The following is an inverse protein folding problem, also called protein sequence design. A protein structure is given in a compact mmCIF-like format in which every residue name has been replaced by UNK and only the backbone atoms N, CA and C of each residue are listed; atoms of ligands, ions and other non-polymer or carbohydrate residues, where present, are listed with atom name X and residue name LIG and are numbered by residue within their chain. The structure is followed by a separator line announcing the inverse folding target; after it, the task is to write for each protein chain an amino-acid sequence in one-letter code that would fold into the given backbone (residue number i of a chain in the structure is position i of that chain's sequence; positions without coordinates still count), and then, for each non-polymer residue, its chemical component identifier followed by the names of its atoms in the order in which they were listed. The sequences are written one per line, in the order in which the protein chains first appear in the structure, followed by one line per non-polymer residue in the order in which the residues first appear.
data_IF_567699707245
#
_entry.id   IF_567699707245
#
_cell.length_a   1.000
_cell.length_b   1.000
_cell.length_c   1.000
_cell.angle_alpha   90.00
_cell.angle_beta   90.00
_cell.angle_gamma   90.00
#
_symmetry.space_group_name_H-M   'P 1'
#
loop_
_entity.id
_entity.type
_entity.pdbx_description
1 polymer ?
#
# COMPACT_ATOMS: atom_id res chain seq x y z
N UNK A 1 -3.19 71.07 9.53
CA UNK A 1 -2.47 69.99 9.60
C UNK A 1 -2.70 68.09 8.77
N UNK A 2 -4.20 67.72 8.70
CA UNK A 2 -5.01 67.07 8.74
C UNK A 2 -4.77 66.00 7.20
N UNK A 3 -3.74 67.13 6.28
CA UNK A 3 -3.91 66.64 4.38
C UNK A 3 -2.70 65.46 4.67
N UNK A 4 -1.50 65.42 5.11
CA UNK A 4 -0.26 64.99 5.40
C UNK A 4 -0.77 63.19 5.83
N UNK A 5 -1.32 63.24 7.36
CA UNK A 5 -1.85 62.18 7.78
C UNK A 5 -2.61 61.32 7.21
N UNK A 6 -4.04 61.80 6.69
CA UNK A 6 -4.28 60.55 5.86
C UNK A 6 -3.96 59.82 4.37
N UNK A 7 -2.13 60.84 4.10
CA UNK A 7 -1.85 60.05 3.00
C UNK A 7 -0.89 58.79 3.64
N UNK A 8 -0.64 58.85 4.95
CA UNK A 8 0.23 57.43 5.59
C UNK A 8 -0.91 56.73 6.02
N UNK A 9 -2.09 56.73 5.87
CA UNK A 9 -3.01 56.32 6.58
C UNK A 9 -3.13 54.94 5.33
N UNK A 10 -3.19 55.43 4.37
CA UNK A 10 -3.94 54.17 2.82
C UNK A 10 -2.50 53.40 3.12
N UNK A 11 -1.17 53.66 2.75
CA UNK A 11 -0.34 52.18 2.74
C UNK A 11 -0.20 51.41 3.67
N UNK A 12 -0.70 52.40 5.21
CA UNK A 12 -0.57 51.13 6.12
C UNK A 12 -2.33 50.08 6.16
N UNK A 13 -2.87 50.63 5.51
CA UNK A 13 -4.58 50.12 5.99
C UNK A 13 -4.51 49.03 4.07
N UNK A 14 -3.79 49.19 3.16
CA UNK A 14 -3.28 48.60 2.18
C UNK A 14 -2.43 47.23 2.89
N UNK A 15 -1.08 47.20 3.88
CA UNK A 15 -0.77 46.34 4.23
C UNK A 15 -1.39 45.97 5.10
N UNK A 16 -2.12 46.25 5.94
CA UNK A 16 -3.06 45.41 6.78
C UNK A 16 -3.84 44.50 5.90
N UNK A 17 -4.11 44.92 4.83
CA UNK A 17 -5.48 44.23 4.10
C UNK A 17 -4.86 43.09 3.11
N UNK A 18 -3.78 43.00 2.66
CA UNK A 18 -2.75 42.16 1.99
C UNK A 18 -2.01 41.00 3.65
N UNK A 19 -1.80 41.76 4.59
CA UNK A 19 -1.89 40.34 5.50
C UNK A 19 -2.67 39.43 5.91
N UNK A 20 -4.08 40.27 5.75
CA UNK A 20 -5.42 39.57 6.19
C UNK A 20 -5.84 38.53 5.51
N UNK A 21 -5.41 39.02 3.64
CA UNK A 21 -5.70 38.16 2.78
C UNK A 21 -4.87 36.73 2.54
N UNK A 22 -3.74 37.46 2.75
CA UNK A 22 -2.22 35.89 2.62
C UNK A 22 -2.69 35.02 4.02
N UNK A 23 -3.43 35.17 5.53
CA UNK A 23 -3.76 34.35 6.57
C UNK A 23 -4.56 34.09 5.81
N UNK A 24 -5.36 34.20 5.43
CA UNK A 24 -6.73 33.80 4.46
C UNK A 24 -6.41 32.67 3.62
N UNK A 25 -5.24 33.14 2.58
CA UNK A 25 -4.86 32.36 1.75
C UNK A 25 -3.65 30.74 2.08
N UNK A 26 -3.45 31.60 3.30
CA UNK A 26 -2.71 30.14 3.62
C UNK A 26 -3.81 28.89 4.65
N UNK A 27 -4.79 29.78 5.35
CA UNK A 27 -5.93 28.77 5.34
C UNK A 27 -6.91 28.18 4.52
N UNK A 28 -5.95 28.62 2.88
CA UNK A 28 -7.81 28.21 2.04
C UNK A 28 -6.96 26.48 1.39
N UNK A 29 -7.29 25.14 2.36
CA UNK A 29 -7.65 24.44 1.92
C UNK A 29 -8.73 24.43 0.90
N UNK A 30 -7.54 23.67 -0.51
CA UNK A 30 -8.84 23.77 -1.53
C UNK A 30 -9.58 22.32 -1.17
N UNK A 31 -10.37 23.07 -0.58
CA UNK A 31 -11.62 21.59 -0.25
C UNK A 31 -11.66 21.01 -1.68
N UNK A 32 -11.40 19.78 -1.25
CA UNK A 32 -11.44 18.51 -2.73
C UNK A 32 -12.08 18.69 -3.80
N UNK A 33 -13.19 19.53 -4.44
CA UNK A 33 -13.72 19.23 -5.80
C UNK A 33 -13.56 18.18 -6.00
N UNK A 34 -13.16 16.83 -5.94
CA UNK A 34 -13.34 15.74 -6.77
C UNK A 34 -13.17 14.56 -5.41
N UNK A 35 -14.71 14.55 -5.02
CA UNK A 35 -15.08 13.11 -4.59
C UNK A 35 -16.13 13.19 -5.85
N UNK A 36 -15.73 12.84 -7.05
CA UNK A 36 -16.73 12.65 -8.15
C UNK A 36 -15.77 11.44 -8.97
N UNK A 37 -15.40 10.65 -8.38
CA UNK A 37 -14.68 9.70 -8.91
C UNK A 37 -15.26 8.28 -8.47
N UNK A 38 -16.11 7.38 -9.25
CA UNK A 38 -16.12 6.54 -9.96
C UNK A 38 -16.70 5.27 -8.93
N UNK A 39 -17.77 5.34 -8.75
CA UNK A 39 -18.05 3.32 -8.30
C UNK A 39 -18.51 3.15 -10.13
N UNK A 40 -17.35 2.43 -10.63
CA UNK A 40 -16.96 1.66 -11.73
C UNK A 40 -18.19 0.33 -11.52
N UNK A 41 -19.18 0.32 -11.54
CA UNK A 41 -20.06 -1.22 -11.99
C UNK A 41 -18.51 -1.91 -12.40
N UNK A 42 -18.70 -3.36 -11.35
CA UNK A 42 -18.51 -4.32 -11.93
C UNK A 42 -19.56 -5.02 -12.48
N UNK A 43 -19.54 -5.27 -13.83
CA UNK A 43 -20.31 -6.02 -14.49
C UNK A 43 -20.11 -7.47 -14.22
N UNK A 44 -20.64 -8.29 -13.60
CA UNK A 44 -20.38 -9.86 -13.46
C UNK A 44 -21.12 -10.55 -14.26
N UNK A 45 -20.50 -10.69 -15.29
CA UNK A 45 -20.77 -11.62 -16.64
C UNK A 45 -19.86 -12.12 -16.78
N UNK A 46 -19.65 -13.64 -17.13
CA UNK A 46 -19.09 -14.45 -17.39
C UNK A 46 -17.40 -14.80 -17.32
N UNK A 47 -17.91 -15.19 -15.87
CA UNK A 47 -17.07 -16.89 -15.68
C UNK A 47 -17.90 -17.93 -15.50
N UNK A 48 -18.49 -18.87 -15.90
CA UNK A 48 -19.66 -19.64 -16.18
C UNK A 48 -20.03 -20.04 -17.63
N UNK A 49 -19.46 -20.38 -18.29
CA UNK A 49 -19.37 -20.86 -19.55
C UNK A 49 -18.23 -21.36 -20.52
N UNK A 50 -17.58 -21.96 -19.80
CA UNK A 50 -16.14 -23.08 -20.05
C UNK A 50 -16.40 -24.36 -19.34
N UNK A 51 -17.50 -25.02 -19.45
CA UNK A 51 -17.67 -26.40 -19.06
C UNK A 51 -18.80 -27.12 -19.78
N UNK A 52 -19.77 -26.24 -20.26
CA UNK A 52 -21.26 -27.37 -20.85
C UNK A 52 -20.47 -27.75 -21.88
N UNK A 53 -20.16 -29.11 -21.61
CA UNK A 53 -19.85 -29.89 -23.47
C UNK A 53 -18.42 -30.92 -23.12
N UNK A 54 -19.31 -31.97 -22.46
CA UNK A 54 -18.99 -33.18 -22.49
C UNK A 54 -20.00 -34.03 -21.50
N UNK A 55 -20.54 -34.95 -22.62
CA UNK A 55 -21.85 -36.22 -22.84
C UNK A 55 -21.37 -36.69 -20.88
N UNK A 56 -22.37 -36.71 -20.16
CA UNK A 56 -21.63 -37.27 -18.72
C UNK A 56 -22.15 -38.64 -18.79
N UNK A 57 -21.00 -39.67 -19.38
CA UNK A 57 -21.20 -41.37 -19.37
C UNK A 57 -21.84 -41.53 -18.39
N UNK A 58 -22.71 -42.75 -18.25
CA UNK A 58 -23.10 -43.25 -16.73
C UNK A 58 -22.16 -43.90 -15.83
N UNK A 59 -20.99 -43.25 -15.74
CA UNK A 59 -20.08 -43.92 -14.66
C UNK A 59 -19.68 -43.26 -13.16
N UNK A 60 -20.34 -41.98 -13.00
CA UNK A 60 -20.21 -41.69 -12.03
C UNK A 60 -20.85 -41.33 -10.70
N UNK A 61 -21.72 -41.49 -10.94
CA UNK A 61 -22.91 -41.09 -9.71
C UNK A 61 -23.01 -42.60 -9.35
N UNK A 62 -22.20 -43.76 -9.08
CA UNK A 62 -22.23 -44.93 -8.57
C UNK A 62 -21.07 -44.75 -7.58
N UNK A 63 -20.09 -43.99 -7.90
CA UNK A 63 -18.61 -43.74 -7.35
C UNK A 63 -18.77 -42.99 -6.03
N UNK A 64 -20.09 -42.39 -6.04
CA UNK A 64 -20.07 -41.02 -4.79
C UNK A 64 -21.11 -42.01 -3.76
N UNK A 65 -21.51 -42.75 -4.25
CA UNK A 65 -22.40 -43.43 -3.18
C UNK A 65 -21.80 -44.01 -1.93
N UNK A 66 -22.09 -43.33 -0.47
CA UNK A 66 -21.44 -43.66 0.66
C UNK A 66 -22.22 -45.27 1.16
N UNK A 67 -23.27 -45.62 0.76
CA UNK A 67 -23.90 -47.12 1.36
C UNK A 67 -23.70 -48.18 0.11
N UNK A 68 -21.93 -48.26 -0.29
CA UNK A 68 -21.90 -49.23 -1.69
C UNK A 68 -21.28 -51.02 -0.52
N UNK A 69 -21.89 -51.91 -0.74
CA UNK A 69 -21.54 -52.83 0.18
C UNK A 69 -19.94 -53.32 -0.26
N UNK A 70 -19.22 -52.72 -1.05
CA UNK A 70 -18.42 -53.85 -1.76
C UNK A 70 -17.12 -52.74 -0.69
N UNK A 71 -17.16 -52.01 -0.31
CA UNK A 71 -16.03 -51.16 0.38
C UNK A 71 -15.59 -51.87 1.66
N UNK A 72 -14.87 -52.94 1.40
CA UNK A 72 -14.16 -53.70 2.52
C UNK A 72 -13.21 -53.02 2.45
N UNK A 73 -12.53 -52.81 3.77
CA UNK A 73 -11.27 -52.08 3.98
C UNK A 73 -9.82 -52.20 3.66
N UNK A 74 -10.19 -51.62 2.07
CA UNK A 74 -8.66 -51.51 1.71
C UNK A 74 -7.43 -50.27 2.43
N UNK A 75 -7.10 -51.18 3.51
CA UNK A 75 -5.50 -50.55 4.48
C UNK A 75 -4.71 -49.53 2.95
N UNK A 76 -5.23 -48.42 2.91
CA UNK A 76 -3.77 -47.79 1.95
C UNK A 76 -3.00 -47.81 2.24
N UNK A 77 -1.89 -48.00 2.63
CA UNK A 77 0.19 -47.81 2.58
C UNK A 77 -0.11 -46.67 2.35
N UNK A 78 -0.03 -45.91 3.13
CA UNK A 78 0.73 -44.76 2.51
C UNK A 78 2.08 -44.78 1.97
N UNK A 79 2.54 -44.70 1.19
CA UNK A 79 4.01 -44.48 0.49
C UNK A 79 3.73 -42.98 1.13
N UNK A 80 5.02 -43.00 1.95
CA UNK A 80 5.48 -41.08 2.18
C UNK A 80 6.51 -40.93 0.55
N UNK A 81 5.10 -39.98 0.32
CA UNK A 81 5.44 -38.91 -0.99
C UNK A 81 6.51 -37.92 -0.08
N UNK A 82 8.04 -38.44 -0.43
CA UNK A 82 8.95 -37.20 0.11
C UNK A 82 8.67 -35.82 -0.70
N UNK A 83 8.04 -34.87 -0.46
CA UNK A 83 7.82 -33.47 -0.63
C UNK A 83 9.34 -33.13 -0.96
N UNK A 84 9.64 -33.21 -2.11
CA UNK A 84 10.53 -32.25 -2.37
C UNK A 84 10.57 -30.95 -2.16
N UNK A 85 10.22 -30.90 -1.18
CA UNK A 85 10.06 -28.96 -0.90
C UNK A 85 11.56 -28.48 -1.60
N UNK A 86 11.67 -28.23 -2.98
CA UNK A 86 12.67 -27.25 -3.62
C UNK A 86 12.01 -26.22 -3.26
N UNK A 87 11.86 -25.45 -2.16
CA UNK A 87 11.44 -24.44 -1.71
C UNK A 87 13.24 -24.19 -1.88
N UNK A 88 13.62 -23.09 -2.93
CA UNK A 88 14.56 -22.27 -3.43
C UNK A 88 14.19 -21.29 -2.60
N UNK A 89 15.44 -21.10 -1.59
CA UNK A 89 15.42 -20.17 -0.40
C UNK A 89 15.24 -18.82 -1.08
N UNK A 90 13.88 -18.25 -1.55
CA UNK A 90 13.79 -16.98 -2.42
C UNK A 90 14.90 -15.94 -1.47
N UNK A 91 16.23 -15.22 -1.39
CA UNK A 91 16.51 -14.61 -0.74
C UNK A 91 16.05 -13.00 -1.03
N UNK A 92 15.63 -12.90 -0.08
CA UNK A 92 14.74 -11.43 0.80
C UNK A 92 16.11 -10.45 -0.72
N UNK A 93 15.35 -10.13 -1.24
CA UNK A 93 16.03 -8.70 -2.13
C UNK A 93 16.42 -7.44 -1.12
N UNK A 94 17.03 -7.01 -1.32
CA UNK A 94 17.90 -5.83 -0.43
C UNK A 94 16.76 -4.74 -1.02
N UNK A 95 15.71 -4.31 0.16
CA UNK A 95 15.22 -3.21 0.07
C UNK A 95 16.27 -2.27 1.22
N UNK A 96 15.93 -1.23 1.00
CA UNK A 96 16.65 -0.19 1.24
C UNK A 96 15.62 1.32 1.44
N UNK A 97 15.37 1.75 2.52
CA UNK A 97 14.58 2.77 3.35
C UNK A 97 15.39 3.85 2.64
N UNK A 98 14.71 5.44 2.13
CA UNK A 98 15.69 6.25 1.43
C UNK A 98 14.92 7.66 2.41
N UNK A 99 13.68 7.17 2.77
CA UNK A 99 13.28 8.58 3.25
C UNK A 99 12.26 8.31 3.83
N UNK A 100 11.51 9.28 4.74
CA UNK A 100 9.90 9.60 5.66
C UNK A 100 9.85 10.56 5.23
N UNK A 101 8.46 10.63 4.87
CA UNK A 101 7.78 12.06 4.82
C UNK A 101 6.54 11.85 5.87
N UNK A 102 6.75 13.14 7.01
CA UNK A 102 4.81 13.08 7.46
C UNK A 102 4.18 14.24 6.77
N UNK A 103 2.99 13.57 6.20
CA UNK A 103 2.20 14.76 5.49
C UNK A 103 1.81 15.62 6.52
N UNK A 104 0.55 16.65 6.11
CA UNK A 104 0.19 17.08 7.07
C UNK A 104 -0.77 16.86 7.81
N UNK A 105 -1.45 15.94 7.21
CA UNK A 105 -2.77 15.21 8.31
C UNK A 105 -1.67 14.20 9.33
N UNK A 106 -0.76 14.63 9.38
CA UNK A 106 -0.03 13.38 10.48
C UNK A 106 0.16 12.13 9.92
N UNK A 107 0.19 11.59 8.69
CA UNK A 107 0.35 10.40 8.14
C UNK A 107 2.16 10.40 7.55
N UNK A 108 2.38 9.50 7.46
CA UNK A 108 4.01 8.99 7.12
C UNK A 108 3.97 8.05 5.78
N UNK A 109 4.75 8.49 4.70
CA UNK A 109 4.97 8.21 3.79
C UNK A 109 6.21 7.63 3.90
N UNK A 110 6.74 6.39 3.68
CA UNK A 110 7.65 5.58 3.10
C UNK A 110 8.26 5.53 1.85
N UNK A 111 9.91 6.09 1.70
CA UNK A 111 10.04 5.86 0.57
C UNK A 111 11.16 4.95 0.91
N UNK A 112 10.63 3.89 -0.36
CA UNK A 112 11.55 2.20 -0.45
C UNK A 112 11.70 2.33 -1.63
N UNK A 113 13.21 1.90 -1.64
CA UNK A 113 13.93 1.09 -2.71
C UNK A 113 14.49 -0.59 -3.02
N UNK A 114 14.08 -0.50 -4.21
CA UNK A 114 14.65 -2.15 -4.33
C UNK A 114 15.61 -2.51 -4.36
N UNK A 115 16.70 -2.91 -4.61
CA UNK A 115 18.43 -3.75 -5.21
C UNK A 115 18.65 -2.31 -6.06
N UNK A 116 18.96 -1.20 -5.39
CA UNK A 116 19.37 0.28 -5.89
C UNK A 116 18.28 0.99 -7.24
N UNK A 117 16.82 0.33 -7.33
CA UNK A 117 15.83 0.93 -8.07
C UNK A 117 15.40 2.70 -7.64
N UNK A 118 14.68 3.14 -8.36
CA UNK A 118 13.86 4.16 -7.96
C UNK A 118 13.16 3.76 -6.72
N UNK A 119 12.51 4.66 -6.06
CA UNK A 119 12.44 5.12 -4.95
C UNK A 119 11.05 4.96 -5.16
N UNK A 120 9.86 4.00 -4.55
CA UNK A 120 8.50 4.18 -4.50
C UNK A 120 7.68 5.01 -3.21
N UNK A 121 6.40 5.77 -3.10
CA UNK A 121 6.17 6.22 -1.76
C UNK A 121 4.84 4.96 -1.50
N UNK A 122 5.47 4.32 -0.29
CA UNK A 122 4.55 3.42 0.20
C UNK A 122 3.74 3.93 1.61
N UNK A 123 2.40 3.87 1.77
CA UNK A 123 1.99 3.93 3.17
C UNK A 123 1.57 2.45 3.66
N UNK A 124 1.00 2.78 4.86
CA UNK A 124 1.05 1.70 6.04
C UNK A 124 -0.58 1.13 5.24
N UNK A 125 -0.17 -0.62 5.29
CA UNK A 125 -0.94 -1.41 4.50
C UNK A 125 -0.94 -1.29 2.76
N UNK A 126 0.14 -0.93 2.59
CA UNK A 126 0.27 -1.15 0.81
C UNK A 126 1.07 -2.63 0.67
N UNK A 127 0.84 -2.77 -0.43
CA UNK A 127 1.70 -3.96 -0.35
C UNK A 127 2.51 -3.42 -1.86
N UNK A 128 3.80 -4.03 -1.87
CA UNK A 128 4.84 -4.00 -3.10
C UNK A 128 5.55 -5.29 -2.92
N UNK A 129 5.61 -5.63 -4.32
CA UNK A 129 5.48 -7.07 -4.56
C UNK A 129 5.05 -8.45 -3.16
N UNK A 130 6.02 -9.07 -2.92
CA UNK A 130 5.86 -10.09 -1.53
C UNK A 130 5.75 -9.34 -0.15
N UNK A 131 6.12 -7.99 -0.38
CA UNK A 131 6.09 -7.19 1.09
C UNK A 131 4.98 -6.49 1.25
N UNK A 132 4.34 -6.07 2.41
CA UNK A 132 3.49 -5.17 3.30
C UNK A 132 4.04 -4.44 3.80
N UNK A 133 3.54 -3.18 3.89
CA UNK A 133 4.07 -2.25 4.85
C UNK A 133 2.91 -2.22 6.53
N UNK A 134 3.43 -2.56 7.37
CA UNK A 134 2.74 -2.61 8.71
C UNK A 134 2.83 -2.05 9.14
N UNK A 135 3.67 -1.11 9.92
CA UNK A 135 3.58 0.42 10.71
C UNK A 135 5.14 1.51 9.66
N UNK A 136 5.04 2.61 9.99
CA UNK A 136 5.79 3.53 9.91
C UNK A 136 5.76 4.77 10.57
N UNK A 137 6.70 4.84 11.15
CA UNK A 137 7.32 5.67 11.97
C UNK A 137 8.44 6.25 12.01
N UNK A 138 8.70 7.53 12.51
CA UNK A 138 9.83 8.71 11.78
C UNK A 138 10.99 8.28 11.34
N UNK A 139 11.97 7.18 12.02
CA UNK A 139 12.69 6.75 11.71
C UNK A 139 13.28 5.65 11.24
N UNK A 140 12.22 4.94 11.03
CA UNK A 140 12.04 3.24 10.79
C UNK A 140 10.77 2.87 10.04
N UNK A 141 10.70 1.80 9.40
CA UNK A 141 9.54 1.35 8.54
C UNK A 141 9.50 -0.49 8.87
N UNK A 142 8.26 -0.86 9.26
CA UNK A 142 8.16 -2.62 10.04
C UNK A 142 7.29 -2.73 8.37
N UNK A 143 7.81 -3.87 7.84
CA UNK A 143 7.55 -4.42 6.83
C UNK A 143 7.26 -6.10 7.03
N UNK A 144 6.17 -6.61 6.58
CA UNK A 144 6.27 -8.07 6.44
C UNK A 144 6.60 -8.67 4.96
N UNK A 145 7.93 -9.45 5.00
CA UNK A 145 7.92 -9.88 3.42
C UNK A 145 8.00 -11.62 3.77
N UNK A 146 7.02 -11.98 3.21
CA UNK A 146 6.88 -13.38 2.87
C UNK A 146 6.78 -13.99 4.40
N UNK A 147 5.72 -13.38 5.23
CA UNK A 147 5.33 -14.01 6.42
C UNK A 147 6.49 -13.22 7.16
N UNK A 148 7.90 -13.14 6.87
CA UNK A 148 8.91 -12.59 8.04
C UNK A 148 8.72 -11.10 8.50
N UNK A 149 8.90 -10.52 9.52
CA UNK A 149 8.73 -9.13 9.85
C UNK A 149 10.05 -8.51 9.90
N UNK A 150 10.49 -7.53 8.94
CA UNK A 150 11.23 -6.70 8.72
C UNK A 150 11.41 -5.33 9.10
N UNK A 151 12.48 -5.01 10.24
CA UNK A 151 12.46 -3.32 10.51
C UNK A 151 13.62 -2.90 9.22
N UNK A 152 13.32 -1.54 8.71
CA UNK A 152 14.12 -1.29 7.77
C UNK A 152 14.57 0.11 8.72
N UNK A 153 15.12 0.73 8.80
CA UNK A 153 16.00 1.83 9.24
C UNK A 153 16.77 2.84 8.28
N UNK A 154 16.30 4.41 8.62
CA UNK A 154 17.38 5.01 7.76
C UNK A 154 18.73 5.14 8.02
N UNK A 155 20.01 4.08 7.45
CA UNK A 155 20.65 3.98 7.14
C UNK A 155 21.33 5.09 7.60
N UNK A 156 22.26 5.19 8.70
CA UNK A 156 23.11 6.27 9.52
C UNK A 156 22.94 8.02 8.73
N UNK A 157 22.21 8.79 8.80
CA UNK A 157 22.28 9.96 8.64
C UNK A 157 23.74 10.78 8.45
N UNK A 158 24.41 10.84 7.56
CA UNK A 158 25.38 11.80 7.44
C UNK A 158 24.64 12.71 7.69
N UNK A 159 24.65 13.63 8.46
CA UNK A 159 24.19 14.96 8.36
C UNK A 159 25.55 15.56 7.40
N UNK A 160 25.25 16.07 6.68
CA UNK A 160 26.20 17.28 6.18
C UNK A 160 26.05 18.50 6.99
N UNK A 161 26.43 18.55 7.56
CA UNK A 161 26.19 20.02 8.56
C UNK A 161 26.01 21.27 7.70
N UNK A 162 24.93 22.12 7.84
CA UNK A 162 24.80 23.23 7.12
C UNK A 162 25.97 24.10 8.13
N UNK A 163 27.08 24.71 6.73
CA UNK A 163 27.95 25.76 7.55
C UNK A 163 27.57 26.89 7.56
N UNK A 164 26.99 27.34 8.41
CA UNK A 164 26.55 28.83 8.44
C UNK A 164 27.65 29.42 8.42
#
# INVERSE_FOLDING_TARGET
MIKRSVLFLIPVLLMLFSLWYFIRALSYEPSLYNKAEVKRSHEDKNVMAASAGKKAGYKGIVSGNIFHPDRTYAESSAEPRGHDENILQQQMPAFVLKGIIRKPDGEFIAYISQSGGRPRPLHVGDRFENMKVMDIDRMDVRINWNGTDVRLNLGKIKSEGVKR
#
